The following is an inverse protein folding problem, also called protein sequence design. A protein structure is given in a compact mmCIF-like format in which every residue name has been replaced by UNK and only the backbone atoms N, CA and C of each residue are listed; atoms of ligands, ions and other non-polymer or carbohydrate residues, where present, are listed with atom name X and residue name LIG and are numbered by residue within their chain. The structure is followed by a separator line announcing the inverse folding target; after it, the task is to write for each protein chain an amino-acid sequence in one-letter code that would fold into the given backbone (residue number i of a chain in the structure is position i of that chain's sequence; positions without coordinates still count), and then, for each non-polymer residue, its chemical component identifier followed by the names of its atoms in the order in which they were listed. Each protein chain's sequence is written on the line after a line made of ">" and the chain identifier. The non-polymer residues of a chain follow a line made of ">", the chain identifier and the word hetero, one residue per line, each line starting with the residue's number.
data_IF_355330697875
#
_entry.id   IF_355330697875
#
_cell.length_a   1.000
_cell.length_b   1.000
_cell.length_c   1.000
_cell.angle_alpha   90.00
_cell.angle_beta   90.00
_cell.angle_gamma   90.00
#
_symmetry.space_group_name_H-M   'P 1'
#
loop_
_entity.id
_entity.type
_entity.pdbx_description
1 polymer ?
#
# COMPACT_ATOMS: atom_id res chain seq x y z
N UNK A 1 -12.86 -30.88 1.70
CA UNK A 1 -12.05 -30.22 0.90
C UNK A 1 -10.41 -30.30 1.30
N UNK A 2 -9.34 -31.17 0.22
CA UNK A 2 -8.02 -31.46 0.43
C UNK A 2 -7.47 -30.19 0.79
N UNK A 3 -6.26 -29.53 1.24
CA UNK A 3 -5.52 -28.57 1.34
C UNK A 3 -4.23 -29.19 0.89
N UNK A 4 -3.76 -28.76 0.20
CA UNK A 4 -2.76 -29.16 -0.49
C UNK A 4 -1.28 -28.61 0.43
N UNK A 5 -0.37 -29.37 1.11
CA UNK A 5 0.20 -29.81 2.38
C UNK A 5 1.71 -29.51 1.53
N UNK A 6 1.73 -28.24 0.56
CA UNK A 6 3.20 -27.57 0.01
C UNK A 6 3.74 -27.23 1.84
N UNK A 7 5.17 -27.61 1.81
CA UNK A 7 5.97 -27.14 2.63
C UNK A 7 6.87 -25.70 2.11
N UNK A 8 5.99 -24.54 2.49
CA UNK A 8 6.47 -23.66 2.49
C UNK A 8 7.67 -22.85 2.83
N UNK A 9 8.73 -23.52 1.66
CA UNK A 9 10.09 -23.00 1.46
C UNK A 9 9.89 -21.29 1.29
N UNK A 10 10.17 -20.65 2.24
CA UNK A 10 10.17 -19.01 1.68
C UNK A 10 12.00 -19.18 1.18
N UNK A 11 11.25 -18.50 -0.44
CA UNK A 11 13.11 -18.00 -0.76
C UNK A 11 13.20 -17.07 -0.13
N UNK A 12 14.54 -16.84 0.72
CA UNK A 12 14.83 -16.03 1.47
C UNK A 12 15.14 -14.89 0.67
N UNK A 13 15.51 -15.47 -0.34
CA UNK A 13 16.18 -14.00 -1.50
C UNK A 13 14.51 -13.26 -1.97
N UNK A 14 13.78 -13.40 -1.96
CA UNK A 14 12.40 -12.74 -2.01
C UNK A 14 11.63 -12.29 -1.14
N UNK A 15 11.51 -12.83 0.30
CA UNK A 15 11.15 -11.94 1.26
C UNK A 15 12.24 -10.89 1.91
N UNK A 16 13.30 -11.21 1.81
CA UNK A 16 14.48 -9.99 2.10
C UNK A 16 13.79 -8.76 1.19
N UNK A 17 13.84 -8.66 -0.12
CA UNK A 17 13.64 -7.58 -0.98
C UNK A 17 12.57 -6.54 -0.53
N UNK A 18 11.33 -6.92 0.28
CA UNK A 18 10.28 -5.73 1.00
C UNK A 18 11.11 -5.13 2.29
N UNK A 19 12.00 -5.91 3.08
CA UNK A 19 12.07 -5.53 4.51
C UNK A 19 12.61 -4.04 4.14
N UNK A 20 13.77 -3.67 3.47
CA UNK A 20 14.36 -1.89 3.41
C UNK A 20 13.11 -1.38 3.82
N UNK A 21 11.81 -1.40 2.78
CA UNK A 21 10.76 -0.91 2.63
C UNK A 21 10.13 -0.70 3.77
N UNK A 22 9.60 -1.75 4.22
CA UNK A 22 9.26 -2.01 5.59
C UNK A 22 9.65 -1.30 7.02
N UNK A 23 11.35 -1.41 7.20
CA UNK A 23 11.98 -0.71 8.12
C UNK A 23 11.70 0.76 7.66
N UNK A 24 11.43 0.90 6.82
CA UNK A 24 11.69 2.38 6.47
C UNK A 24 10.30 2.96 7.10
N UNK A 25 8.95 2.22 6.82
CA UNK A 25 7.48 2.72 7.22
C UNK A 25 7.86 2.03 8.70
N UNK A 26 8.35 1.44 9.28
CA UNK A 26 8.36 1.19 10.57
C UNK A 26 9.17 2.27 11.42
N UNK A 27 10.49 2.54 10.83
CA UNK A 27 11.07 4.24 11.60
C UNK A 27 10.21 5.23 11.14
N UNK A 28 9.26 5.52 9.72
CA UNK A 28 8.53 6.39 9.71
C UNK A 28 7.69 6.61 11.20
N UNK A 29 6.73 5.53 11.24
CA UNK A 29 5.57 5.17 12.44
C UNK A 29 6.01 5.49 13.63
N UNK A 30 7.72 5.27 14.09
CA UNK A 30 8.20 5.56 15.55
C UNK A 30 7.65 6.90 15.64
N UNK A 31 8.33 7.50 14.46
CA UNK A 31 8.55 9.47 14.48
C UNK A 31 7.43 10.37 14.66
N UNK A 32 6.14 9.30 14.03
CA UNK A 32 4.86 10.06 14.16
C UNK A 32 4.12 9.77 15.60
N UNK A 33 4.51 8.55 16.28
CA UNK A 33 4.32 7.85 17.55
C UNK A 33 4.72 8.73 18.05
N UNK A 34 6.12 9.18 18.37
CA UNK A 34 6.44 10.04 18.94
C UNK A 34 6.42 12.00 19.07
N UNK A 35 5.93 12.30 17.85
CA UNK A 35 4.97 13.42 17.90
C UNK A 35 3.97 13.20 18.08
N UNK A 36 3.25 11.89 18.53
CA UNK A 36 1.99 12.02 18.69
C UNK A 36 0.57 12.10 17.91
N UNK A 37 1.24 12.13 16.68
CA UNK A 37 0.24 12.50 15.51
C UNK A 37 -0.47 11.24 15.08
N UNK A 38 0.66 10.06 14.89
CA UNK A 38 0.03 9.00 14.79
C UNK A 38 0.21 7.59 15.43
N UNK A 39 -0.32 6.58 15.57
CA UNK A 39 -0.21 5.10 16.10
C UNK A 39 -0.42 4.60 15.10
N UNK A 40 0.27 3.80 14.29
CA UNK A 40 0.65 3.06 13.51
C UNK A 40 1.18 1.42 14.47
N UNK A 41 0.47 0.31 13.91
CA UNK A 41 1.35 -0.73 13.86
C UNK A 41 1.73 -1.77 12.73
N UNK A 42 2.67 -2.26 12.84
CA UNK A 42 2.71 -4.05 11.74
C UNK A 42 2.14 -4.93 12.13
N UNK A 43 0.85 -5.69 11.79
CA UNK A 43 0.23 -6.74 11.90
C UNK A 43 0.92 -7.77 11.55
N UNK A 44 1.44 -8.55 12.69
CA UNK A 44 2.34 -9.57 12.62
C UNK A 44 1.42 -11.12 11.63
N UNK A 45 2.54 -12.11 11.01
CA UNK A 45 1.93 -12.60 10.49
C UNK A 45 1.72 -14.06 11.81
N UNK A 46 1.00 -14.86 11.61
CA UNK A 46 0.21 -15.85 12.94
C UNK A 46 1.26 -16.83 12.66
N UNK A 47 2.21 -17.72 13.62
CA UNK A 47 2.69 -19.16 12.89
C UNK A 47 2.81 -19.89 14.01
N UNK A 48 2.41 -21.04 13.64
CA UNK A 48 2.65 -22.15 14.38
C UNK A 48 3.98 -22.15 14.41
N UNK A 49 4.64 -22.25 15.58
CA UNK A 49 6.26 -23.42 15.83
C UNK A 49 5.85 -24.20 15.56
N UNK A 50 6.94 -24.89 15.10
CA UNK A 50 7.26 -26.75 14.67
C UNK A 50 8.50 -27.37 15.77
N UNK A 51 7.79 -27.71 16.88
CA UNK A 51 9.44 -27.86 17.18
C UNK A 51 10.37 -28.96 17.51
N UNK A 52 11.42 -29.21 17.09
CA UNK A 52 12.60 -30.47 17.34
C UNK A 52 12.41 -31.36 18.48
N UNK A 53 13.29 -32.13 18.86
CA UNK A 53 13.26 -33.62 19.72
C UNK A 53 13.13 -32.81 21.34
N UNK A 54 14.11 -31.60 21.35
CA UNK A 54 14.82 -31.17 22.52
C UNK A 54 13.67 -30.19 22.68
N UNK A 55 12.65 -29.83 22.24
CA UNK A 55 11.74 -28.47 22.07
C UNK A 55 11.89 -27.09 21.58
N UNK A 56 12.86 -27.01 20.78
CA UNK A 56 13.40 -25.89 20.45
C UNK A 56 12.57 -25.95 18.86
N UNK A 57 12.54 -24.99 18.67
CA UNK A 57 11.90 -23.99 17.19
C UNK A 57 12.63 -24.51 16.51
N UNK A 58 12.10 -25.56 16.13
CA UNK A 58 12.86 -25.66 14.36
C UNK A 58 12.49 -25.67 13.73
N UNK A 59 11.69 -25.38 13.13
CA UNK A 59 10.34 -24.55 12.01
C UNK A 59 9.54 -23.62 12.14
N UNK A 60 8.88 -23.07 11.03
CA UNK A 60 7.02 -22.68 11.35
C UNK A 60 6.33 -22.84 10.09
N UNK A 61 4.97 -22.89 10.60
CA UNK A 61 4.30 -22.80 9.45
C UNK A 61 3.18 -21.72 9.50
N UNK A 62 2.73 -20.79 8.42
CA UNK A 62 2.47 -19.97 8.52
C UNK A 62 0.27 -20.38 9.17
N UNK A 63 0.38 -19.80 10.24
CA UNK A 63 -0.95 -20.53 10.54
C UNK A 63 -2.38 -19.19 10.01
N UNK A 64 -1.99 -18.28 10.50
CA UNK A 64 -2.78 -17.24 9.14
C UNK A 64 -2.05 -16.16 8.98
N UNK A 65 -2.51 -16.06 7.24
CA UNK A 65 -1.90 -14.49 6.74
C UNK A 65 -2.44 -13.83 7.79
N UNK A 66 -1.78 -12.21 7.73
CA UNK A 66 -2.07 -10.52 7.99
C UNK A 66 -3.15 -10.54 6.76
N UNK A 67 -3.66 -9.62 7.86
CA UNK A 67 -4.80 -8.77 6.93
C UNK A 67 -4.65 -7.62 6.22
N UNK A 68 -3.37 -7.30 6.69
CA UNK A 68 -2.73 -5.99 6.01
C UNK A 68 -1.83 -5.84 6.67
N UNK A 69 -0.76 -5.12 5.95
CA UNK A 69 0.70 -4.59 6.65
C UNK A 69 1.20 -3.77 7.99
N UNK A 70 -0.19 -3.01 7.82
CA UNK A 70 0.02 -1.72 8.97
C UNK A 70 -1.51 -1.44 8.98
N UNK A 71 -2.40 -1.36 10.35
CA UNK A 71 -3.37 -0.90 11.10
C UNK A 71 -2.78 0.55 12.41
N UNK A 72 -3.63 1.55 12.31
CA UNK A 72 -3.52 1.71 13.08
C UNK A 72 -4.17 3.64 13.01
N UNK A 73 -3.89 4.47 13.25
CA UNK A 73 -4.70 5.77 13.71
C UNK A 73 -3.93 7.15 13.14
N UNK A 74 -3.94 8.02 12.19
CA UNK A 74 -3.58 9.30 12.02
C UNK A 74 -4.68 10.56 12.45
N UNK A 75 -3.99 11.16 13.77
CA UNK A 75 -4.95 12.01 13.93
C UNK A 75 -6.07 11.22 14.69
N UNK A 76 -7.38 11.32 14.59
CA UNK A 76 -8.55 10.93 14.95
C UNK A 76 -9.16 9.76 13.40
N UNK A 77 -8.49 9.69 12.45
CA UNK A 77 -8.70 8.84 11.26
C UNK A 77 -7.92 7.47 11.50
N UNK A 78 -9.35 6.40 11.08
CA UNK A 78 -8.68 5.08 11.57
C UNK A 78 -8.05 4.62 9.70
N UNK A 79 -6.65 4.21 10.17
CA UNK A 79 -5.74 4.19 8.45
C UNK A 79 -5.61 2.11 8.75
N UNK A 80 -5.83 1.90 7.50
CA UNK A 80 -5.44 0.84 6.99
C UNK A 80 -3.96 1.12 5.66
N UNK A 81 -2.99 0.46 5.86
CA UNK A 81 -1.68 0.34 4.87
C UNK A 81 -1.87 -1.06 4.56
N UNK A 82 -1.17 -1.63 3.05
CA UNK A 82 -0.69 -2.60 2.51
C UNK A 82 0.41 -2.13 1.94
N UNK A 83 1.74 -2.79 1.83
CA UNK A 83 3.06 -1.86 1.71
C UNK A 83 3.97 -3.24 0.71
N UNK A 84 3.57 -2.27 -0.58
CA UNK A 84 4.16 -3.47 -1.88
C UNK A 84 5.69 -2.31 -2.03
N UNK A 85 6.67 -3.41 -2.83
CA UNK A 85 7.98 -3.56 -3.06
C UNK A 85 8.27 -3.61 -4.47
N UNK A 86 8.71 -3.30 -5.20
CA UNK A 86 8.92 -3.26 -6.52
C UNK A 86 10.55 -2.85 -6.84
N UNK A 87 11.63 -3.92 -7.13
CA UNK A 87 12.92 -3.43 -7.96
C UNK A 87 13.21 -2.55 -9.34
N UNK A 88 11.58 -3.73 -10.21
CA UNK A 88 11.69 -3.05 -11.51
C UNK A 88 10.87 -1.57 -11.73
N UNK A 89 10.81 -1.12 -12.79
CA UNK A 89 9.93 -0.41 -13.22
C UNK A 89 8.17 -0.61 -12.92
N UNK A 90 7.51 -1.60 -12.89
CA UNK A 90 6.59 -2.09 -12.68
C UNK A 90 6.17 -2.54 -11.07
N UNK A 91 4.93 -2.26 -10.82
CA UNK A 91 4.19 -3.12 -9.85
C UNK A 91 2.89 -3.62 -10.62
N UNK A 92 2.72 -4.67 -10.36
CA UNK A 92 1.47 -5.85 -10.36
C UNK A 92 -0.15 -5.31 -9.48
N UNK A 93 -1.12 -5.33 -9.97
CA UNK A 93 -2.17 -4.59 -9.45
C UNK A 93 -2.58 -6.01 -8.53
N UNK A 94 -2.27 -7.75 -9.10
CA UNK A 94 -1.81 -8.80 -8.10
C UNK A 94 -0.90 -8.61 -7.11
N UNK A 95 -0.10 -7.80 -6.78
CA UNK A 95 0.86 -7.68 -5.85
C UNK A 95 0.05 -7.93 -4.62
N UNK A 96 -0.91 -6.97 -4.28
CA UNK A 96 -2.13 -7.30 -3.01
C UNK A 96 -2.39 -8.63 -3.30
N UNK A 97 -2.51 -9.01 -2.49
CA UNK A 97 -3.01 -10.04 -2.69
C UNK A 97 -5.02 -10.81 -2.10
N UNK A 98 -5.65 -11.66 -2.69
CA UNK A 98 -6.83 -11.76 -2.44
C UNK A 98 -7.54 -11.34 -1.05
N UNK A 99 -7.48 -11.94 -0.11
CA UNK A 99 -7.60 -11.71 1.42
C UNK A 99 -7.56 -10.40 1.68
N UNK A 100 -6.00 -9.68 1.21
CA UNK A 100 -5.72 -8.55 1.65
C UNK A 100 -6.59 -7.42 0.89
N UNK A 101 -7.22 -7.54 -0.22
CA UNK A 101 -8.33 -6.85 -0.75
C UNK A 101 -9.56 -7.23 -0.02
N UNK A 102 -9.62 -8.15 0.18
CA UNK A 102 -11.19 -8.68 1.07
C UNK A 102 -10.99 -7.50 1.87
N UNK A 103 -9.76 -7.95 2.74
CA UNK A 103 -10.20 -6.96 3.77
C UNK A 103 -10.12 -5.34 3.78
N UNK A 104 -9.15 -5.28 2.74
CA UNK A 104 -9.61 -3.64 2.40
C UNK A 104 -10.81 -3.19 2.14
N UNK A 105 -11.47 -4.03 1.33
CA UNK A 105 -13.04 -3.56 1.20
C UNK A 105 -13.67 -3.91 2.05
N UNK A 106 -13.53 -4.56 2.91
CA UNK A 106 -14.28 -4.82 4.51
C UNK A 106 -14.06 -3.20 5.10
N UNK A 107 -13.11 -3.23 5.53
CA UNK A 107 -12.75 -1.64 6.00
C UNK A 107 -12.98 -0.39 5.47
N UNK A 108 -13.28 -0.66 4.53
CA UNK A 108 -14.03 0.95 3.83
C UNK A 108 -15.77 0.37 3.59
N UNK A 109 -16.31 -0.54 4.11
CA UNK A 109 -17.63 -0.63 3.98
C UNK A 109 -18.38 0.29 4.70
N UNK A 110 -17.79 0.69 6.07
CA UNK A 110 -18.71 1.54 6.84
C UNK A 110 -18.72 3.42 6.57
N UNK A 111 -19.70 4.06 6.59
CA UNK A 111 -19.55 5.66 6.73
C UNK A 111 -18.78 6.22 7.48
N UNK A 112 -17.70 6.21 8.02
CA UNK A 112 -16.40 6.57 8.92
C UNK A 112 -15.57 7.36 7.78
N UNK A 113 -14.90 7.73 8.91
CA UNK A 113 -13.94 8.60 8.28
C UNK A 113 -12.72 7.73 7.62
N UNK A 114 -12.88 6.47 8.09
CA UNK A 114 -11.83 5.15 7.81
C UNK A 114 -10.81 5.28 6.26
N UNK A 115 -9.51 5.04 5.95
CA UNK A 115 -8.90 5.24 4.98
C UNK A 115 -8.16 4.25 4.76
N UNK A 116 -8.23 3.69 3.50
CA UNK A 116 -7.03 2.38 2.81
C UNK A 116 -6.39 2.81 2.07
N UNK A 117 -5.32 2.19 1.71
CA UNK A 117 -4.01 2.51 0.93
C UNK A 117 -3.29 1.55 1.10
N UNK A 118 -2.29 1.63 -0.37
CA UNK A 118 -1.07 0.36 -1.07
C UNK A 118 -0.27 1.63 -0.85
N UNK A 119 0.75 1.48 -0.04
CA UNK A 119 1.93 2.18 -0.29
C UNK A 119 2.95 1.18 -0.59
N UNK A 120 3.89 1.96 -1.46
CA UNK A 120 3.96 1.34 -2.91
C UNK A 120 5.56 1.68 -2.80
N UNK A 121 6.50 1.69 -3.39
CA UNK A 121 8.07 1.55 -3.10
C UNK A 121 8.52 1.32 -4.40
N UNK A 122 9.08 1.43 -5.70
CA UNK A 122 9.55 1.72 -6.81
C UNK A 122 11.02 1.78 -6.41
N UNK A 123 11.97 0.68 -6.55
CA UNK A 123 13.64 0.54 -6.51
C UNK A 123 14.00 1.08 -5.14
N UNK A 124 12.97 1.77 -4.48
CA UNK A 124 13.60 2.75 -2.90
C UNK A 124 14.27 4.02 -3.19
N UNK A 125 13.16 4.48 -4.12
CA UNK A 125 13.94 5.87 -4.54
C UNK A 125 12.70 6.97 -4.73
N UNK A 126 11.53 5.87 -5.41
CA UNK A 126 9.91 6.57 -5.39
C UNK A 126 8.81 5.93 -4.65
N UNK A 127 7.87 7.01 -3.76
CA UNK A 127 7.19 6.47 -2.63
C UNK A 127 5.81 6.76 -3.04
N UNK A 128 4.78 6.29 -3.11
CA UNK A 128 3.56 6.46 -3.21
C UNK A 128 2.25 5.97 -2.36
N UNK A 129 1.65 6.78 -1.86
CA UNK A 129 0.08 6.32 -1.27
C UNK A 129 -0.82 6.08 -1.80
N UNK A 130 -1.08 4.94 -2.60
CA UNK A 130 -2.01 4.86 -3.62
C UNK A 130 -3.41 4.51 -2.58
N UNK A 131 -4.79 5.62 -2.88
CA UNK A 131 -6.21 5.33 -1.91
C UNK A 131 -6.41 3.66 -2.67
N UNK A 132 -6.85 3.13 -1.83
CA UNK A 132 -7.85 1.51 -1.76
C UNK A 132 -8.47 2.00 -3.24
N UNK A 133 -9.38 2.53 -3.22
CA UNK A 133 -10.52 3.10 -4.37
C UNK A 133 -10.08 3.08 -5.39
N UNK A 134 -8.43 3.58 -5.75
CA UNK A 134 -7.80 3.39 -7.00
C UNK A 134 -6.93 2.14 -7.41
N UNK A 135 -6.40 1.58 -6.14
CA UNK A 135 -5.85 0.17 -6.75
C UNK A 135 -7.05 -0.84 -7.00
N UNK A 136 -7.66 -0.98 -6.33
CA UNK A 136 -8.97 -1.81 -6.37
C UNK A 136 -9.80 -1.86 -8.10
N UNK A 137 -10.12 -0.33 -8.20
CA UNK A 137 -10.24 -0.13 -9.68
C UNK A 137 -9.78 -0.85 -10.85
N UNK A 138 -8.15 -0.88 -10.37
CA UNK A 138 -7.55 -0.96 -11.35
C UNK A 138 -6.90 -2.50 -11.63
N UNK A 139 -7.08 -2.92 -10.68
CA UNK A 139 -7.20 -4.47 -9.89
C UNK A 139 -8.21 -5.06 -10.81
N UNK A 140 -9.33 -4.51 -10.29
CA UNK A 140 -10.85 -5.00 -11.33
C UNK A 140 -11.20 -4.92 -12.74
N UNK A 141 -10.61 -4.02 -12.81
CA UNK A 141 -10.52 -3.17 -14.89
C UNK A 141 -9.42 -4.82 -15.25
N UNK A 142 -8.52 -5.15 -14.45
CA UNK A 142 -7.96 -6.27 -15.08
C UNK A 142 -8.16 -7.78 -15.05
N UNK A 143 -8.67 -8.13 -13.73
CA UNK A 143 -9.66 -9.30 -13.58
C UNK A 143 -10.47 -9.23 -14.60
N UNK A 144 -11.24 -8.10 -15.10
CA UNK A 144 -12.48 -8.65 -16.21
C UNK A 144 -11.78 -8.72 -17.07
N UNK A 145 -10.62 -7.78 -17.60
CA UNK A 145 -9.93 -7.89 -18.92
C UNK A 145 -9.53 -9.52 -19.14
N UNK A 146 -8.86 -10.04 -18.16
CA UNK A 146 -8.51 -11.78 -17.85
C UNK A 146 -9.81 -12.37 -18.64
N UNK A 147 -10.73 -12.07 -17.75
CA UNK A 147 -12.23 -13.30 -18.12
C UNK A 147 -12.85 -12.63 -19.76
N UNK A 148 -13.00 -11.18 -20.07
CA UNK A 148 -13.61 -11.11 -21.43
C UNK A 148 -12.75 -10.94 -22.74
N UNK A 149 -11.35 -10.84 -22.43
CA UNK A 149 -10.32 -9.98 -23.38
C UNK A 149 -9.88 -8.94 -23.80
N UNK A 150 -11.50 -7.84 -23.44
CA UNK A 150 -11.66 -6.89 -23.72
C UNK A 150 -11.26 -5.79 -23.00
N UNK A 151 -10.53 -4.92 -23.38
CA UNK A 151 -9.35 -3.92 -22.67
C UNK A 151 -10.13 -3.15 -22.08
N UNK A 152 -10.53 -2.96 -20.76
CA UNK A 152 -11.42 -2.03 -19.82
C UNK A 152 -10.44 -0.70 -18.89
N UNK A 153 -10.83 0.26 -19.31
CA UNK A 153 -10.58 1.28 -18.21
C UNK A 153 -11.82 2.06 -17.75
N UNK A 154 -11.08 2.21 -16.30
CA UNK A 154 -12.42 3.04 -15.32
C UNK A 154 -11.71 4.43 -14.64
N UNK A 155 -12.67 5.07 -15.12
CA UNK A 155 -12.36 6.91 -14.39
C UNK A 155 -13.15 6.67 -13.12
N UNK A 156 -12.06 7.02 -12.25
CA UNK A 156 -12.47 6.83 -10.53
C UNK A 156 -11.98 8.50 -9.98
N UNK A 157 -13.20 8.51 -9.24
CA UNK A 157 -13.21 10.35 -8.85
C UNK A 157 -13.24 10.73 -7.39
N UNK A 158 -12.41 10.62 -6.55
CA UNK A 158 -12.03 10.17 -4.78
C UNK A 158 -11.53 11.15 -4.30
N UNK A 159 -11.53 11.67 -3.11
CA UNK A 159 -10.86 12.73 -2.40
C UNK A 159 -10.77 13.83 -2.91
N UNK A 160 -11.66 14.55 -4.43
CA UNK A 160 -10.89 15.60 -5.17
C UNK A 160 -9.95 15.21 -6.43
N UNK A 161 -9.56 14.20 -6.32
CA UNK A 161 -8.62 13.59 -7.70
C UNK A 161 -9.96 12.77 -8.31
N UNK A 162 -9.29 12.44 -9.61
CA UNK A 162 -9.78 11.79 -11.00
C UNK A 162 -8.64 11.18 -11.55
N UNK A 163 -8.34 9.84 -11.20
CA UNK A 163 -7.64 9.28 -12.49
C UNK A 163 -8.20 8.58 -12.96
N UNK A 164 -7.60 7.82 -14.37
CA UNK A 164 -7.86 6.79 -15.43
C UNK A 164 -7.10 5.67 -15.17
N UNK A 165 -7.85 4.46 -14.66
CA UNK A 165 -6.63 3.18 -14.72
C UNK A 165 -5.90 3.16 -15.92
N UNK A 166 -4.51 2.67 -15.93
CA UNK A 166 -3.95 2.14 -16.99
C UNK A 166 -3.95 1.32 -18.09
N UNK A 167 -5.29 0.54 -17.77
CA UNK A 167 -5.88 -0.83 -18.24
C UNK A 167 -4.98 -1.81 -18.61
N UNK A 168 -3.77 -1.70 -17.49
CA UNK A 168 -3.11 -3.30 -17.75
C UNK A 168 -2.64 -3.52 -16.53
N UNK A 169 -2.15 -4.90 -16.33
CA UNK A 169 -1.92 -5.31 -15.39
C UNK A 169 -0.95 -4.99 -14.16
N UNK A 170 -0.41 -4.11 -14.43
CA UNK A 170 0.95 -3.34 -13.36
C UNK A 170 0.29 -2.12 -13.93
N UNK A 171 1.42 -0.98 -12.80
CA UNK A 171 1.84 0.30 -12.94
C UNK A 171 3.25 0.73 -12.85
N UNK A 172 3.53 1.61 -14.20
CA UNK A 172 5.10 2.29 -13.57
C UNK A 172 4.19 3.41 -12.50
N UNK A 173 5.66 4.22 -12.22
CA UNK A 173 5.35 5.10 -11.09
C UNK A 173 4.90 6.42 -12.02
N UNK A 174 5.00 6.81 -12.84
CA UNK A 174 4.35 7.28 -14.52
C UNK A 174 3.01 6.96 -14.34
N UNK A 175 2.46 6.36 -14.18
CA UNK A 175 0.89 5.75 -14.74
C UNK A 175 0.30 6.08 -13.14
N UNK A 176 0.63 6.39 -11.97
CA UNK A 176 0.13 6.92 -10.67
C UNK A 176 -0.17 8.49 -10.87
N UNK A 177 -0.98 8.91 -9.99
CA UNK A 177 -1.35 10.23 -9.82
C UNK A 177 0.20 10.75 -9.20
N UNK A 178 0.79 12.28 -9.41
CA UNK A 178 1.72 12.74 -8.43
C UNK A 178 1.33 12.95 -6.99
N UNK A 179 0.49 13.08 -7.17
CA UNK A 179 -0.43 14.10 -5.41
C UNK A 179 -0.40 12.41 -4.67
N UNK A 180 0.28 11.65 -4.95
CA UNK A 180 0.22 10.38 -4.49
C UNK A 180 1.87 10.06 -3.89
N UNK A 181 2.54 10.50 -5.10
CA UNK A 181 4.11 10.84 -4.07
C UNK A 181 4.20 11.12 -2.76
N UNK A 182 5.21 10.83 -2.17
CA UNK A 182 5.41 10.84 -1.08
C UNK A 182 6.71 11.01 -0.83
N UNK A 183 6.90 12.30 -0.12
CA UNK A 183 8.32 13.32 0.21
C UNK A 183 9.24 12.34 0.77
N UNK A 184 10.11 12.42 0.48
CA UNK A 184 11.37 11.53 1.98
C UNK A 184 12.53 12.35 2.73
N UNK A 185 13.05 12.02 3.52
CA UNK A 185 13.67 13.39 4.43
C UNK A 185 12.92 13.89 5.61
N UNK A 186 13.42 14.81 5.77
CA UNK A 186 12.77 15.84 7.14
C UNK A 186 12.57 15.01 8.54
N UNK A 187 12.00 15.20 9.40
CA UNK A 187 11.81 14.34 10.89
C UNK A 187 11.38 13.20 10.78
N UNK A 188 10.50 12.82 9.88
CA UNK A 188 9.59 11.63 9.78
C UNK A 188 10.59 10.58 8.62
N UNK A 189 11.34 11.11 7.80
CA UNK A 189 12.25 10.39 7.09
C UNK A 189 11.23 9.78 5.63
N UNK A 190 10.21 9.29 5.65
CA UNK A 190 8.95 8.70 5.08
C UNK A 190 7.95 9.37 5.31
N UNK A 191 7.26 10.44 4.71
CA UNK A 191 6.13 11.50 4.79
C UNK A 191 4.43 10.77 4.50
N UNK A 192 4.79 9.27 4.55
CA UNK A 192 3.32 8.82 3.85
C UNK A 192 2.52 8.75 4.39
N UNK A 193 1.83 9.28 5.63
CA UNK A 193 0.98 9.24 6.61
C UNK A 193 0.03 10.73 6.10
N UNK A 194 0.84 11.54 5.49
CA UNK A 194 0.97 13.13 4.99
C UNK A 194 -0.23 13.58 3.80
N UNK A 195 -0.26 12.25 3.18
CA UNK A 195 -1.51 12.47 2.14
C UNK A 195 -2.52 12.13 2.52
N UNK A 196 -2.93 11.50 3.89
CA UNK A 196 -4.06 11.91 4.89
C UNK A 196 -4.56 13.74 4.25
N UNK A 197 -3.84 14.57 5.04
CA UNK A 197 -3.94 16.24 5.28
C UNK A 197 -4.61 16.26 3.42
N UNK A 198 -3.12 16.03 2.65
CA UNK A 198 -4.79 16.32 1.36
C UNK A 198 -5.71 16.02 0.68
N UNK A 199 -6.06 14.76 1.41
CA UNK A 199 -7.24 14.13 1.25
C UNK A 199 -8.27 15.14 2.30
N UNK A 200 -7.77 15.43 3.52
CA UNK A 200 -8.66 16.12 4.37
C UNK A 200 -8.55 17.62 4.26
N UNK A 201 -8.00 18.12 3.35
CA UNK A 201 -7.47 19.47 3.35
C UNK A 201 -8.07 20.25 2.03
N UNK A 202 -8.59 19.25 1.73
CA UNK A 202 -9.68 19.60 -0.27
C UNK A 202 -8.66 20.41 -0.87
N UNK A 203 -7.61 20.07 -1.24
CA UNK A 203 -6.36 20.96 -2.08
C UNK A 203 -7.11 21.46 -3.19
N UNK A 204 -7.96 22.51 -3.16
CA UNK A 204 -8.25 23.37 -4.13
C UNK A 204 -7.60 24.19 -4.77
N UNK A 205 -6.14 23.36 -5.56
CA UNK A 205 -5.16 24.09 -5.85
C UNK A 205 -4.40 23.52 -7.26
N UNK A 206 -4.93 23.32 -8.51
CA UNK A 206 -4.23 23.81 -9.67
C UNK A 206 -5.12 24.60 -11.30
N UNK A 207 -5.53 25.70 -10.97
CA UNK A 207 -5.68 26.01 -11.81
C UNK A 207 -4.64 27.56 -11.99
N UNK A 208 -3.51 27.45 -12.62
CA UNK A 208 -2.52 28.72 -13.07
C UNK A 208 -1.58 28.49 -11.95
N UNK A 209 -0.21 27.48 -12.45
CA UNK A 209 0.99 28.22 -12.72
C UNK A 209 1.62 27.83 -14.31
N UNK A 210 0.99 28.76 -14.92
CA UNK A 210 1.44 28.90 -16.40
C UNK A 210 3.04 29.17 -16.31
N UNK A 211 3.18 28.73 -17.10
CA UNK A 211 5.43 29.05 -17.20
C UNK A 211 5.43 30.86 -17.48
N UNK A 212 6.23 31.34 -16.55
CA UNK A 212 7.52 32.42 -16.43
C UNK A 212 6.56 33.65 -16.52
N UNK A 213 6.81 34.74 -15.47
CA UNK A 213 7.92 35.96 -16.12
C UNK A 213 8.43 36.46 -15.13
N UNK A 214 9.73 36.30 -15.27
CA UNK A 214 10.87 37.88 -14.83
C UNK A 214 10.78 38.68 -14.99
N UNK A 215 10.13 39.77 -14.84
CA UNK A 215 10.90 40.88 -14.79
C UNK A 215 10.63 42.25 -13.36
N UNK A 216 12.06 42.83 -13.14
CA UNK A 216 12.38 44.24 -12.44
C UNK A 216 11.82 44.07 -10.83
#
# INVERSE_FOLDING_TARGET
>A
MAWDSGTYRRDASKANRGKPFEDFINFANEKYQAKGIAVMHKVPTEFIPLRGAHGQVANCKVDRKSCVDYLGRFRDIPVAVEAKHTQGARIDFSAVQDHQAEYLDAWMEGEGRQLAFVAVSFGMNRFFMVPWSFWKAARDCWERHKKTKQKEIAIVQQYGWTWETPGTASAKAEDLLPDWEVDTGGFYGLQYLQIIDKIAGGETKNENRGPGNNTI
#
